data_IF_078634981281
#
_entry.id   IF_078634981281
#
_cell.length_a   1.000
_cell.length_b   1.000
_cell.length_c   1.000
_cell.angle_alpha   90.00
_cell.angle_beta   90.00
_cell.angle_gamma   90.00
#
_symmetry.space_group_name_H-M   'P 1'
#
loop_
_entity.id
_entity.type
_entity.pdbx_description
1 polymer ?
#
# COMPACT_ATOMS: atom_id res chain seq x y z
N UNK A 1 -22.17 16.08 2.83
CA UNK A 1 -22.49 17.23 1.45
C UNK A 1 -21.86 16.54 0.45
N UNK A 2 -22.72 15.97 -0.18
CA UNK A 2 -22.60 15.99 -1.40
C UNK A 2 -22.56 17.24 -2.32
N UNK A 3 -21.49 17.33 -3.15
CA UNK A 3 -21.32 18.12 -4.09
C UNK A 3 -21.55 17.71 -5.37
N UNK A 4 -22.70 17.82 -6.05
CA UNK A 4 -23.28 17.65 -7.03
C UNK A 4 -22.09 17.47 -8.26
N UNK A 5 -22.00 16.17 -8.55
CA UNK A 5 -20.72 15.91 -9.56
C UNK A 5 -21.26 16.84 -10.72
N UNK A 6 -20.09 17.84 -11.06
CA UNK A 6 -19.88 18.72 -12.61
C UNK A 6 -20.09 17.77 -13.78
N UNK A 7 -20.82 16.98 -14.03
CA UNK A 7 -20.58 16.89 -15.47
C UNK A 7 -19.56 17.14 -16.44
N UNK A 8 -18.86 16.13 -16.49
CA UNK A 8 -17.43 17.18 -17.89
C UNK A 8 -15.92 17.54 -17.30
N UNK A 9 -15.98 17.93 -16.10
CA UNK A 9 -14.67 18.42 -15.36
C UNK A 9 -13.92 17.40 -15.02
N UNK A 10 -12.97 16.73 -15.23
CA UNK A 10 -11.78 15.83 -14.71
C UNK A 10 -11.34 16.20 -13.60
N UNK A 11 -11.58 15.35 -12.75
CA UNK A 11 -10.95 15.15 -11.41
C UNK A 11 -9.83 14.58 -11.00
N UNK A 12 -8.97 15.32 -10.34
CA UNK A 12 -7.64 15.05 -10.03
C UNK A 12 -7.54 14.45 -8.94
N UNK A 13 -7.97 13.03 -8.69
CA UNK A 13 -8.60 12.25 -7.52
C UNK A 13 -7.02 11.82 -6.58
N UNK A 14 -5.68 11.13 -7.28
CA UNK A 14 -4.78 11.38 -7.09
C UNK A 14 -3.87 12.00 -7.63
N UNK A 15 -3.06 12.88 -6.31
CA UNK A 15 -2.07 13.44 -6.35
C UNK A 15 -0.65 13.15 -6.89
N UNK A 16 1.03 13.50 -7.39
CA UNK A 16 1.48 12.99 -7.86
C UNK A 16 2.88 12.43 -6.83
N UNK A 17 2.58 13.32 -5.15
CA UNK A 17 3.33 12.86 -4.39
C UNK A 17 2.39 11.46 -3.59
N UNK A 18 1.53 11.13 -4.18
CA UNK A 18 0.48 9.53 -3.39
C UNK A 18 0.78 9.07 -4.51
N UNK A 19 1.04 8.98 -5.84
CA UNK A 19 1.39 8.21 -6.95
C UNK A 19 2.56 7.81 -6.86
N UNK A 20 3.74 9.04 -6.20
CA UNK A 20 5.39 8.26 -6.15
C UNK A 20 5.25 7.41 -4.74
N UNK A 21 4.99 8.06 -3.70
CA UNK A 21 4.81 7.12 -2.79
C UNK A 21 4.04 5.47 -2.88
N UNK A 22 3.17 4.99 -3.36
CA UNK A 22 2.81 4.02 -3.93
C UNK A 22 3.27 3.27 -4.40
N UNK A 23 3.99 3.70 -5.78
CA UNK A 23 5.36 3.52 -6.66
C UNK A 23 6.80 2.52 -5.24
N UNK A 24 6.92 3.58 -4.96
CA UNK A 24 7.93 3.70 -3.84
C UNK A 24 7.12 2.31 -2.80
N UNK A 25 6.48 2.04 -2.50
CA UNK A 25 6.40 1.06 -1.43
C UNK A 25 6.29 -0.03 -2.11
N UNK A 26 5.41 -0.46 -3.52
CA UNK A 26 5.60 -1.70 -4.74
C UNK A 26 6.58 -2.18 -4.81
N UNK A 27 8.05 -1.27 -5.22
CA UNK A 27 9.57 -1.83 -5.38
C UNK A 27 10.02 -2.10 -4.17
N UNK A 28 9.54 -1.79 -3.09
CA UNK A 28 10.24 -1.85 -1.88
C UNK A 28 9.40 -3.15 -1.59
N UNK A 29 8.49 -3.50 -1.64
CA UNK A 29 8.01 -4.69 -1.20
C UNK A 29 8.33 -6.29 -2.11
N UNK A 30 8.82 -5.96 -3.25
CA UNK A 30 9.22 -6.42 -3.97
C UNK A 30 10.88 -6.64 -4.14
N UNK A 31 11.42 -6.12 -2.86
CA UNK A 31 12.83 -6.17 -2.23
C UNK A 31 12.97 -7.23 -1.12
N UNK A 32 12.06 -6.69 -0.41
CA UNK A 32 11.52 -7.27 1.49
C UNK A 32 11.46 -8.50 1.16
N UNK A 33 10.24 -8.99 -0.01
CA UNK A 33 9.50 -10.44 0.71
C UNK A 33 10.96 -11.45 0.27
N UNK A 34 11.76 -11.42 -1.53
CA UNK A 34 12.56 -12.22 -1.69
C UNK A 34 13.83 -11.88 -0.38
N UNK A 35 14.40 -11.08 -0.06
CA UNK A 35 15.25 -10.91 0.86
C UNK A 35 14.76 -11.42 2.23
N UNK A 36 13.72 -10.99 3.02
CA UNK A 36 12.96 -11.41 4.07
C UNK A 36 13.54 -13.01 4.06
N UNK A 37 12.70 -13.73 2.98
CA UNK A 37 12.65 -15.25 2.84
C UNK A 37 14.06 -15.63 2.99
N UNK A 38 15.25 -15.02 2.45
CA UNK A 38 16.81 -15.63 2.45
C UNK A 38 17.17 -15.74 3.81
N UNK A 39 16.43 -14.62 4.10
CA UNK A 39 17.33 -13.91 5.83
C UNK A 39 16.88 -15.17 6.63
N UNK A 40 15.57 -15.05 6.37
CA UNK A 40 14.80 -16.53 7.20
C UNK A 40 14.86 -18.15 7.12
N UNK A 41 15.15 -18.10 5.98
CA UNK A 41 15.97 -19.65 5.21
C UNK A 41 17.07 -19.19 4.79
N UNK A 42 18.41 -19.24 4.99
CA UNK A 42 19.97 -18.86 4.69
C UNK A 42 19.91 -20.22 3.61
N UNK A 43 20.35 -19.98 2.23
CA UNK A 43 20.90 -20.78 1.71
C UNK A 43 22.12 -22.25 2.55
N UNK A 44 21.89 -22.60 2.37
CA UNK A 44 23.73 -23.22 2.64
C UNK A 44 24.77 -23.01 2.18
N UNK A 45 25.65 -22.38 3.37
CA UNK A 45 27.23 -22.07 3.04
C UNK A 45 27.69 -21.96 1.96
N UNK A 46 27.91 -21.57 0.85
CA UNK A 46 29.11 -22.30 -0.49
C UNK A 46 30.27 -22.60 -0.03
N UNK A 47 30.61 -23.42 -0.05
CA UNK A 47 32.22 -23.85 -0.24
C UNK A 47 32.91 -22.49 -0.90
N UNK A 48 33.71 -22.52 -0.22
CA UNK A 48 34.32 -21.08 -0.14
C UNK A 48 35.26 -20.08 0.55
N UNK A 49 35.79 -19.04 0.33
CA UNK A 49 36.43 -17.95 1.88
C UNK A 49 35.05 -17.08 1.78
N UNK A 50 34.89 -16.71 3.02
CA UNK A 50 33.53 -15.75 3.66
C UNK A 50 34.29 -14.44 3.00
N UNK A 51 35.14 -13.75 2.31
CA UNK A 51 35.72 -13.03 1.94
C UNK A 51 35.22 -12.78 0.54
N UNK A 52 34.92 -13.46 -0.33
CA UNK A 52 34.61 -13.44 -1.61
C UNK A 52 33.01 -13.26 -1.60
N UNK A 53 32.81 -13.90 -0.88
CA UNK A 53 31.30 -14.47 -0.46
C UNK A 53 30.44 -13.08 0.36
N UNK A 54 30.04 -12.14 0.33
CA UNK A 54 29.60 -11.08 1.42
C UNK A 54 27.70 -11.27 0.91
N UNK A 55 27.54 -12.21 0.74
CA UNK A 55 25.73 -12.39 -0.16
C UNK A 55 24.98 -11.95 1.11
N UNK A 56 25.39 -12.52 1.94
CA UNK A 56 24.15 -12.28 3.05
C UNK A 56 24.00 -11.23 3.59
N UNK A 57 25.26 -10.17 3.99
CA UNK A 57 25.84 -8.84 3.76
C UNK A 57 25.07 -7.85 2.44
N UNK A 58 24.83 -7.76 1.52
CA UNK A 58 24.06 -7.77 0.55
C UNK A 58 22.79 -7.52 0.82
N UNK A 59 22.37 -8.75 0.82
CA UNK A 59 20.89 -9.43 0.89
C UNK A 59 20.35 -8.37 2.43
N UNK A 60 20.99 -9.05 3.65
CA UNK A 60 20.60 -7.75 5.07
C UNK A 60 20.63 -6.41 4.59
N UNK A 61 21.41 -5.72 3.87
CA UNK A 61 21.53 -4.29 3.51
C UNK A 61 20.36 -4.06 2.50
N UNK A 62 20.12 -4.99 1.53
CA UNK A 62 19.19 -4.26 0.29
C UNK A 62 17.26 -4.51 1.58
N UNK A 63 17.71 -5.36 2.42
CA UNK A 63 16.52 -5.59 3.11
C UNK A 63 16.22 -4.45 4.09
N UNK A 64 17.56 -3.97 4.43
CA UNK A 64 17.19 -2.64 5.86
C UNK A 64 16.96 -1.13 4.77
N UNK A 65 17.21 -0.72 3.66
CA UNK A 65 17.59 -0.11 2.96
C UNK A 65 15.91 -0.02 2.19
N UNK A 66 15.73 -0.72 1.65
CA UNK A 66 13.97 -1.46 1.50
C UNK A 66 13.31 -0.66 2.83
N UNK A 67 13.38 -1.29 3.60
CA UNK A 67 12.72 -1.13 5.11
C UNK A 67 12.69 -0.02 5.04
N UNK A 68 13.85 1.00 5.62
CA UNK A 68 13.94 2.31 5.61
C UNK A 68 12.97 3.46 4.68
N UNK A 69 12.84 2.91 3.05
CA UNK A 69 12.27 3.10 2.52
C UNK A 69 10.32 3.57 2.53
N UNK A 70 10.37 2.36 3.38
CA UNK A 70 8.65 2.30 3.55
C UNK A 70 8.65 3.29 5.07
N UNK A 71 9.24 2.82 5.68
CA UNK A 71 9.37 3.44 7.26
C UNK A 71 9.13 5.05 6.55
N UNK A 72 10.04 5.72 6.22
CA UNK A 72 10.43 7.19 5.76
C UNK A 72 9.09 7.76 4.58
N UNK A 73 8.52 6.69 3.37
CA UNK A 73 7.14 6.66 2.87
C UNK A 73 5.62 6.66 3.73
N UNK A 74 6.03 6.03 4.99
CA UNK A 74 4.74 5.84 5.63
C UNK A 74 4.70 7.02 6.36
N UNK A 75 5.63 7.75 6.81
CA UNK A 75 5.79 9.18 7.62
C UNK A 75 5.46 9.98 6.38
N UNK A 76 5.84 10.00 5.47
CA UNK A 76 5.41 10.66 4.55
C UNK A 76 4.39 10.87 4.39
N UNK A 77 3.29 9.82 4.14
CA UNK A 77 1.69 9.58 3.79
C UNK A 77 1.38 9.83 4.73
N UNK A 78 1.56 9.86 6.16
CA UNK A 78 0.77 10.40 7.40
C UNK A 78 0.74 12.26 7.35
N UNK A 79 2.25 12.68 7.23
CA UNK A 79 1.93 14.10 6.80
C UNK A 79 1.26 14.61 6.31
N UNK A 80 1.58 13.98 4.34
CA UNK A 80 0.79 14.06 3.45
C UNK A 80 -0.66 13.95 3.56
N UNK A 81 -1.17 13.37 4.49
CA UNK A 81 -2.80 13.06 4.91
C UNK A 81 -3.38 14.42 5.52
N UNK A 82 -2.49 15.48 5.97
CA UNK A 82 -3.04 16.45 6.66
C UNK A 82 -2.86 17.72 5.82
N UNK A 83 -2.22 17.95 4.91
CA UNK A 83 -2.24 18.73 3.89
C UNK A 83 -2.61 18.32 2.49
N UNK A 84 -3.14 17.38 2.11
CA UNK A 84 -3.56 16.68 1.23
C UNK A 84 -5.03 17.19 0.60
N UNK A 85 -5.94 16.60 -0.36
CA UNK A 85 -7.14 16.70 -0.69
C UNK A 85 -7.54 15.78 -0.17
N UNK A 86 -9.33 15.82 0.03
CA UNK A 86 -9.88 15.37 0.64
C UNK A 86 -10.12 14.02 0.23
N UNK A 87 -9.32 13.42 -1.23
CA UNK A 87 -9.36 11.92 -1.17
C UNK A 87 -7.77 11.14 -0.57
N UNK A 88 -6.88 12.42 0.16
CA UNK A 88 -5.87 11.93 0.54
C UNK A 88 -5.96 11.25 1.58
N UNK A 89 -7.23 12.09 2.53
CA UNK A 89 -7.16 11.87 4.08
C UNK A 89 -8.60 10.68 3.83
N UNK A 90 -9.15 10.16 3.24
CA UNK A 90 -10.06 8.58 2.77
C UNK A 90 -9.71 7.58 3.45
N UNK A 91 -8.43 7.55 3.45
CA UNK A 91 -7.32 6.16 3.62
C UNK A 91 -7.22 6.21 5.62
N UNK A 92 -7.27 7.26 6.00
CA UNK A 92 -7.23 7.36 7.46
C UNK A 92 -8.68 7.29 8.41
N UNK A 93 -9.71 7.98 7.54
CA UNK A 93 -11.01 8.23 7.83
C UNK A 93 -11.87 7.03 7.47
N UNK A 94 -12.16 5.92 8.20
CA UNK A 94 -13.04 5.07 7.77
C UNK A 94 -14.22 5.14 8.32
N UNK A 95 -15.59 5.00 7.62
CA UNK A 95 -16.64 5.29 8.51
C UNK A 95 -17.63 3.97 8.57
N UNK A 96 -16.75 3.36 9.85
CA UNK A 96 -17.18 2.16 10.21
C UNK A 96 -18.63 2.09 10.84
N UNK A 97 -19.37 3.31 10.91
CA UNK A 97 -20.63 3.83 11.41
C UNK A 97 -21.41 3.85 10.11
N UNK A 98 -21.45 3.46 9.26
CA UNK A 98 -21.96 4.03 7.88
C UNK A 98 -22.01 2.33 7.42
N UNK A 99 -23.48 1.80 7.59
CA UNK A 99 -24.00 0.65 6.79
C UNK A 99 -23.77 0.43 5.29
N UNK A 100 -23.60 2.00 4.70
CA UNK A 100 -23.45 1.84 3.36
C UNK A 100 -22.36 1.93 2.90
N UNK A 101 -21.32 1.58 4.14
CA UNK A 101 -19.84 1.46 4.17
C UNK A 101 -19.42 -0.21 3.61
N UNK A 102 -20.43 -0.91 4.77
CA UNK A 102 -19.97 -2.51 5.11
C UNK A 102 -20.89 -3.07 3.89
N UNK A 103 -22.15 -2.49 2.85
CA UNK A 103 -22.63 -2.72 1.52
C UNK A 103 -21.43 -3.11 0.47
N UNK A 104 -20.68 -1.40 0.76
CA UNK A 104 -19.41 -1.67 -1.08
C UNK A 104 -18.33 -2.53 -0.41
N UNK A 105 -17.98 -2.21 0.84
CA UNK A 105 -16.77 -3.26 1.35
C UNK A 105 -17.28 -5.32 0.41
N UNK A 106 -19.09 -6.10 1.11
CA UNK A 106 -19.11 -6.84 0.89
C UNK A 106 -19.29 -6.81 -0.66
N UNK A 107 -19.70 -5.81 -1.51
CA UNK A 107 -19.63 -5.77 -3.14
C UNK A 107 -18.18 -6.37 -3.51
N UNK A 108 -17.45 -4.79 -3.11
CA UNK A 108 -15.84 -5.28 -3.59
C UNK A 108 -15.74 -6.40 -2.76
N UNK A 109 -15.55 -7.40 -2.59
CA UNK A 109 -15.02 -8.38 -2.03
C UNK A 109 -15.86 -8.79 -2.63
N UNK A 110 -17.24 -9.66 -3.45
CA UNK A 110 -17.59 -10.20 -3.95
C UNK A 110 -17.37 -10.57 -5.55
N UNK A 111 -16.86 -8.99 -5.63
CA UNK A 111 -16.85 -8.55 -7.38
C UNK A 111 -15.03 -9.10 -7.80
N UNK A 112 -13.99 -9.06 -6.21
CA UNK A 112 -12.68 -9.90 -6.42
C UNK A 112 -12.89 -10.97 -6.56
N UNK A 113 -13.83 -11.88 -5.83
CA UNK A 113 -14.18 -13.26 -6.03
C UNK A 113 -14.95 -14.04 -7.13
N UNK A 114 -14.82 -12.56 -7.99
CA UNK A 114 -15.63 -13.56 -9.35
C UNK A 114 -16.72 -13.79 -9.53
N UNK A 115 -18.21 -13.32 -7.98
CA UNK A 115 -18.91 -13.62 -8.14
C UNK A 115 -20.27 -12.25 -8.44
N UNK A 116 -19.34 -11.28 -8.24
CA UNK A 116 -20.40 -10.61 -9.40
C UNK A 116 -19.33 -9.65 -11.03
N UNK A 117 -20.51 -9.50 -11.39
CA UNK A 117 -19.40 -8.79 -12.95
C UNK A 117 -19.59 -7.78 -13.04
N UNK A 118 -19.94 -6.73 -12.48
CA UNK A 118 -20.16 -5.20 -12.24
C UNK A 118 -19.40 -4.71 -11.22
N UNK A 119 -18.32 -4.30 -10.73
CA UNK A 119 -17.95 -3.33 -9.99
C UNK A 119 -18.63 -2.04 -9.68
N UNK A 120 -18.87 -2.11 -8.33
CA UNK A 120 -19.78 -0.57 -8.00
C UNK A 120 -18.43 0.49 -8.00
N UNK A 121 -18.78 1.71 -9.03
CA UNK A 121 -18.16 2.90 -9.20
C UNK A 121 -17.49 3.65 -8.08
N UNK A 122 -16.51 3.95 -7.35
CA UNK A 122 -15.90 4.31 -6.40
C UNK A 122 -15.25 5.84 -6.78
N UNK A 123 -15.44 6.94 -6.16
CA UNK A 123 -14.48 7.87 -6.38
C UNK A 123 -13.16 8.07 -5.04
N UNK A 124 -11.96 7.22 -5.88
CA UNK A 124 -11.16 7.82 -4.45
C UNK A 124 -10.95 6.08 -4.10
N UNK A 125 -10.10 6.04 -3.08
CA UNK A 125 -10.36 5.01 -2.30
C UNK A 125 -11.38 3.86 -1.96
N UNK A 126 -11.84 2.17 -3.02
CA UNK A 126 -12.69 1.45 -2.34
C UNK A 126 -12.77 1.21 -0.65
N UNK A 127 -13.29 0.76 -0.05
CA UNK A 127 -13.84 0.33 1.25
C UNK A 127 -12.02 -0.99 1.10
N UNK A 128 -12.65 -1.66 0.21
CA UNK A 128 -11.40 -2.69 0.82
C UNK A 128 -9.88 -2.49 0.54
N UNK A 129 -9.90 -1.29 -0.52
CA UNK A 129 -8.41 -0.62 -0.29
C UNK A 129 -8.15 -0.17 0.82
N UNK A 130 -9.34 0.74 1.59
CA UNK A 130 -8.89 1.36 3.05
C UNK A 130 -8.45 0.50 3.82
N UNK A 131 -9.15 -0.93 3.83
CA UNK A 131 -8.98 -1.91 4.95
C UNK A 131 -7.61 -2.13 4.77
N UNK A 132 -7.25 -2.87 3.58
CA UNK A 132 -6.39 -3.32 3.05
C UNK A 132 -4.84 -2.37 3.93
N UNK A 133 -5.01 -0.78 3.44
CA UNK A 133 -4.17 0.01 3.41
C UNK A 133 -4.04 0.32 5.55
N UNK A 134 -5.08 0.38 6.49
CA UNK A 134 -4.97 0.11 7.14
C UNK A 134 -4.55 -1.18 8.71
N UNK A 135 -4.65 -2.36 7.81
CA UNK A 135 -3.87 -3.42 8.27
C UNK A 135 -2.51 -3.37 7.68
N UNK A 136 -2.02 -3.07 6.53
CA UNK A 136 -0.95 -2.71 6.51
C UNK A 136 0.07 -1.73 7.43
N UNK A 137 -1.00 -0.70 8.14
CA UNK A 137 -0.31 0.40 9.00
C UNK A 137 -0.18 -0.12 10.23
N UNK A 138 -1.36 -0.69 10.74
CA UNK A 138 -0.96 -1.70 12.34
C UNK A 138 0.07 -2.75 12.09
N UNK A 139 0.32 -2.75 11.07
CA UNK A 139 1.36 -4.23 10.87
C UNK A 139 2.82 -3.89 11.42
N UNK A 140 3.41 -2.24 11.27
CA UNK A 140 4.68 -1.23 11.42
C UNK A 140 4.58 -1.04 12.52
#
# INVERSE_FOLDING_TARGET
MNEPIQEGKPIYVFQLPIRIWHWSMVLSFLVLIPTGYIIGKPWHSLDGDPTYLFYMGYTRMAHFIAGFIITIGLLWRIIFAFFGNKYSRQVFIIPFWRKSWWLDLLSDFRWYLFLDRTPREHIGHNPLAQLGMMTCINQL
#
